data_IF_527576516142
#
_entry.id   IF_527576516142
#
_cell.length_a   1.000
_cell.length_b   1.000
_cell.length_c   1.000
_cell.angle_alpha   90.00
_cell.angle_beta   90.00
_cell.angle_gamma   90.00
#
_symmetry.space_group_name_H-M   'P 1'
#
loop_
_entity.id
_entity.type
_entity.pdbx_description
1 polymer ?
#
# COMPACT_ATOMS: atom_id res chain seq x y z
N UNK A 1 0.36 16.49 -5.10
CA UNK A 1 0.79 16.00 -6.88
C UNK A 1 -0.36 15.84 -7.50
N UNK A 2 -0.82 15.96 -8.72
CA UNK A 2 -1.55 15.05 -9.29
C UNK A 2 -1.11 13.92 -10.76
N UNK A 3 -2.05 12.89 -10.52
CA UNK A 3 -1.66 11.80 -11.36
C UNK A 3 -2.49 11.86 -12.95
N UNK A 4 -1.62 12.32 -13.81
CA UNK A 4 -1.50 12.87 -15.26
C UNK A 4 -1.66 11.17 -16.20
N UNK A 5 -0.53 10.41 -15.84
CA UNK A 5 -0.38 9.04 -16.12
C UNK A 5 0.46 7.74 -15.17
N UNK A 6 -0.36 6.54 -15.54
CA UNK A 6 -0.37 5.30 -15.01
C UNK A 6 -0.66 4.14 -15.45
N UNK A 7 0.35 3.26 -15.24
CA UNK A 7 0.71 2.33 -16.72
C UNK A 7 1.30 1.17 -16.03
N UNK A 8 0.22 -0.25 -15.99
CA UNK A 8 0.73 -1.74 -15.43
C UNK A 8 2.18 -1.75 -16.05
N UNK A 9 3.15 -1.89 -15.12
CA UNK A 9 4.14 -2.61 -15.98
C UNK A 9 4.92 -4.41 -16.12
N UNK A 10 4.67 -4.53 -14.65
CA UNK A 10 4.62 -5.61 -14.20
C UNK A 10 4.43 -6.90 -13.19
N UNK A 11 3.46 -7.83 -13.27
CA UNK A 11 3.18 -8.24 -12.04
C UNK A 11 4.46 -9.63 -12.25
N UNK A 12 5.09 -9.70 -10.30
CA UNK A 12 6.49 -11.03 -10.04
C UNK A 12 5.46 -11.36 -8.69
N UNK A 13 5.67 -12.92 -8.81
CA UNK A 13 5.19 -13.76 -7.82
C UNK A 13 6.22 -14.26 -6.87
N UNK A 14 7.59 -13.90 -7.82
CA UNK A 14 9.08 -13.57 -6.67
C UNK A 14 10.05 -12.58 -7.09
N UNK A 15 10.76 -12.31 -5.95
CA UNK A 15 11.78 -11.31 -6.26
C UNK A 15 13.62 -11.88 -6.89
N UNK A 16 12.92 -13.28 -6.63
CA UNK A 16 14.09 -14.03 -6.77
C UNK A 16 14.06 -14.72 -8.55
N UNK A 17 12.53 -14.46 -9.25
CA UNK A 17 12.19 -14.83 -10.03
C UNK A 17 13.15 -14.52 -11.64
N UNK A 18 13.48 -13.58 -11.13
CA UNK A 18 14.43 -12.52 -12.14
C UNK A 18 15.38 -12.93 -12.79
N UNK A 19 15.91 -14.33 -12.25
CA UNK A 19 17.19 -14.68 -13.40
C UNK A 19 16.82 -16.11 -13.93
N UNK A 20 15.35 -16.57 -13.74
CA UNK A 20 15.29 -17.72 -14.65
C UNK A 20 14.13 -17.60 -15.56
N UNK A 21 13.20 -16.50 -15.23
CA UNK A 21 12.05 -16.75 -16.13
C UNK A 21 12.03 -15.51 -17.53
N UNK A 22 13.31 -14.42 -17.43
CA UNK A 22 13.56 -13.52 -17.93
C UNK A 22 12.72 -12.20 -18.12
N UNK A 23 12.01 -11.81 -16.39
CA UNK A 23 11.07 -11.29 -15.91
C UNK A 23 11.96 -9.80 -15.17
N UNK A 24 12.76 -9.06 -15.36
CA UNK A 24 13.33 -8.43 -14.17
C UNK A 24 12.65 -6.98 -13.39
N UNK A 25 12.74 -6.93 -12.38
CA UNK A 25 12.25 -5.33 -11.85
C UNK A 25 12.55 -4.44 -12.57
N UNK A 26 11.85 -3.21 -11.94
CA UNK A 26 12.65 -1.97 -13.10
C UNK A 26 14.12 -2.00 -11.86
N UNK A 27 14.89 -1.17 -12.52
CA UNK A 27 16.20 -0.99 -11.92
C UNK A 27 16.48 0.57 -12.30
N UNK A 28 16.09 1.56 -12.43
CA UNK A 28 16.17 3.04 -12.85
C UNK A 28 16.02 3.61 -12.05
N UNK A 29 16.64 3.47 -10.41
CA UNK A 29 16.72 4.22 -9.05
C UNK A 29 15.02 5.23 -8.88
N UNK A 30 14.07 4.71 -9.62
CA UNK A 30 13.01 5.68 -9.52
C UNK A 30 12.06 5.50 -7.75
N UNK A 31 11.48 6.83 -7.48
CA UNK A 31 11.00 6.45 -6.16
C UNK A 31 10.20 5.19 -6.10
N UNK A 32 9.63 4.54 -5.18
CA UNK A 32 8.63 3.45 -4.99
C UNK A 32 7.91 3.89 -3.97
N UNK A 33 6.47 4.31 -4.36
CA UNK A 33 5.54 4.50 -3.15
C UNK A 33 4.78 3.02 -3.31
N UNK A 34 4.68 2.65 -2.09
CA UNK A 34 4.71 0.54 -1.62
C UNK A 34 2.99 0.69 -0.96
N UNK A 35 2.10 -0.17 -1.55
CA UNK A 35 0.51 0.03 -1.19
C UNK A 35 0.75 -1.75 -0.38
N UNK A 36 0.13 -1.31 1.12
CA UNK A 36 -0.12 -2.83 2.35
C UNK A 36 -1.30 -2.54 2.78
N UNK A 37 -1.81 -3.60 2.76
CA UNK A 37 -2.95 -3.68 3.84
C UNK A 37 -3.82 -5.30 3.55
N UNK A 38 -4.46 -5.03 4.49
CA UNK A 38 -5.56 -6.66 4.63
C UNK A 38 -6.14 -7.01 3.20
N UNK A 39 -6.33 -7.98 2.56
CA UNK A 39 -7.28 -8.41 1.77
C UNK A 39 -8.38 -7.88 2.04
N UNK A 40 -9.30 -7.56 0.61
CA UNK A 40 -10.38 -7.01 0.84
C UNK A 40 -10.39 -5.62 1.96
N UNK A 41 -9.22 -4.84 1.96
CA UNK A 41 -9.44 -3.93 3.05
C UNK A 41 -9.47 -2.05 2.09
N UNK A 42 -9.69 -2.70 0.67
CA UNK A 42 -9.87 -1.56 -0.07
C UNK A 42 -8.66 -0.98 -1.19
N UNK A 43 -7.23 -2.04 -0.59
CA UNK A 43 -6.32 -1.13 -1.67
C UNK A 43 -6.41 -1.06 -2.84
N UNK A 44 -6.84 -2.00 -4.01
CA UNK A 44 -7.08 -2.01 -5.38
C UNK A 44 -7.78 -0.72 -5.83
N UNK A 45 -9.07 -0.66 -5.24
CA UNK A 45 -10.28 0.44 -5.14
C UNK A 45 -9.47 1.69 -4.90
N UNK A 46 -8.57 1.85 -4.28
CA UNK A 46 -7.93 3.36 -3.48
C UNK A 46 -6.69 3.40 -4.86
N UNK A 47 -5.95 2.35 -5.17
CA UNK A 47 -5.09 2.29 -6.41
C UNK A 47 -6.02 2.91 -7.63
N UNK A 48 -7.24 2.58 -7.75
CA UNK A 48 -7.85 3.07 -9.32
C UNK A 48 -8.51 4.38 -9.12
N UNK A 49 -8.96 4.82 -7.69
CA UNK A 49 -9.23 5.92 -7.40
C UNK A 49 -7.79 7.23 -7.63
N UNK A 50 -6.85 7.06 -6.92
CA UNK A 50 -5.77 7.81 -6.77
C UNK A 50 -5.46 7.79 -8.46
N UNK A 51 -5.06 6.38 -9.20
CA UNK A 51 -4.72 7.18 -10.74
C UNK A 51 -5.81 7.36 -11.66
N UNK A 52 -7.40 7.98 -11.21
CA UNK A 52 -8.08 8.12 -12.26
C UNK A 52 -8.76 6.52 -13.18
N UNK A 53 -8.03 5.62 -12.94
CA UNK A 53 -8.84 4.52 -13.96
C UNK A 53 -9.57 3.36 -13.45
N UNK A 54 -10.46 2.84 -13.87
CA UNK A 54 -11.23 2.17 -13.03
C UNK A 54 -10.91 0.56 -13.18
N UNK A 55 -9.85 -0.07 -14.05
CA UNK A 55 -9.27 -1.30 -14.19
C UNK A 55 -7.50 -1.80 -14.02
N UNK A 56 -6.94 -0.35 -13.61
CA UNK A 56 -5.83 -0.24 -13.35
C UNK A 56 -5.05 -1.65 -12.35
N UNK A 57 -5.77 -1.55 -10.97
CA UNK A 57 -5.44 -2.56 -10.01
C UNK A 57 -6.83 -3.41 -10.53
N UNK A 58 -6.67 -4.51 -11.18
CA UNK A 58 -7.59 -5.26 -11.11
C UNK A 58 -7.87 -5.89 -9.90
N UNK A 59 -9.46 -6.03 -9.52
CA UNK A 59 -9.66 -6.68 -7.99
C UNK A 59 -9.64 -8.12 -8.38
N UNK A 60 -8.10 -8.96 -7.98
CA UNK A 60 -7.82 -10.00 -8.86
C UNK A 60 -8.79 -11.16 -8.60
N UNK A 61 -9.27 -11.50 -10.07
CA UNK A 61 -10.54 -12.62 -9.87
C UNK A 61 -9.97 -14.01 -9.49
N UNK A 62 -8.24 -13.87 -9.65
CA UNK A 62 -8.01 -15.57 -10.06
C UNK A 62 -7.03 -15.34 -8.17
N UNK A 63 -7.39 -16.80 -7.97
CA UNK A 63 -6.25 -16.90 -6.08
C UNK A 63 -5.05 -16.65 -6.77
N UNK A 64 -4.32 -17.11 -8.03
CA UNK A 64 -2.76 -16.99 -8.29
C UNK A 64 -2.48 -15.73 -8.25
N UNK A 65 -3.27 -14.63 -8.75
CA UNK A 65 -2.93 -12.85 -8.98
C UNK A 65 -2.76 -12.53 -7.43
N UNK A 66 -3.24 -12.84 -6.60
CA UNK A 66 -3.58 -12.10 -5.39
C UNK A 66 -1.73 -12.19 -4.87
N UNK A 67 -1.07 -13.01 -5.16
CA UNK A 67 0.46 -13.33 -4.83
C UNK A 67 1.58 -12.33 -5.70
N UNK A 68 1.04 -11.80 -6.36
CA UNK A 68 2.35 -11.16 -7.12
C UNK A 68 2.52 -9.43 -6.24
N UNK A 69 3.85 -9.02 -6.71
CA UNK A 69 4.36 -7.59 -6.63
C UNK A 69 3.42 -6.94 -7.95
N UNK A 70 3.00 -6.17 -8.06
CA UNK A 70 2.22 -5.38 -9.48
C UNK A 70 3.27 -3.87 -9.14
N UNK A 71 3.67 -3.31 -10.26
CA UNK A 71 4.34 -2.48 -10.51
C UNK A 71 3.03 -1.73 -11.49
N UNK A 72 3.25 -0.18 -11.27
CA UNK A 72 2.28 0.65 -12.09
C UNK A 72 3.41 1.64 -12.14
N UNK A 73 3.59 2.19 -13.41
CA UNK A 73 4.74 3.64 -13.85
C UNK A 73 4.05 4.77 -13.61
N UNK A 74 4.20 5.81 -12.96
CA UNK A 74 3.23 6.73 -12.69
C UNK A 74 4.04 8.23 -13.09
N UNK A 75 3.43 9.10 -13.51
CA UNK A 75 3.94 10.45 -14.24
C UNK A 75 5.15 10.39 -15.10
N UNK A 76 6.15 8.98 -15.40
CA UNK A 76 7.03 8.33 -15.82
C UNK A 76 7.77 8.79 -15.07
N UNK A 77 7.80 8.74 -13.65
CA UNK A 77 8.83 9.41 -12.63
C UNK A 77 9.01 8.86 -11.56
N UNK A 78 7.83 7.65 -11.00
CA UNK A 78 8.18 6.80 -9.89
C UNK A 78 6.78 5.67 -10.35
N UNK A 79 7.17 4.74 -9.12
CA UNK A 79 6.31 3.33 -9.30
C UNK A 79 5.37 3.49 -8.13
N UNK A 80 4.24 3.36 -8.28
CA UNK A 80 3.42 2.91 -7.59
C UNK A 80 3.26 1.12 -7.23
N UNK A 81 3.71 0.61 -6.51
CA UNK A 81 3.85 -1.21 -5.97
C UNK A 81 2.48 -1.50 -4.97
N UNK A 82 2.21 -2.31 -5.83
CA UNK A 82 1.23 -2.87 -4.84
C UNK A 82 1.55 -4.26 -4.54
N UNK A 83 1.28 -4.74 -3.39
CA UNK A 83 2.13 -5.93 -2.66
C UNK A 83 0.64 -6.71 -2.17
N UNK A 84 1.02 -7.77 -2.24
CA UNK A 84 -0.04 -8.71 -2.05
C UNK A 84 -0.93 -8.52 -0.21
N UNK A 85 -2.20 -8.56 -0.35
CA UNK A 85 -2.66 -8.11 0.95
C UNK A 85 -2.72 -9.18 1.92
N UNK A 86 -2.43 -8.85 2.99
CA UNK A 86 -1.96 -10.03 4.02
C UNK A 86 -3.33 -10.64 4.58
N UNK A 87 -3.46 -11.55 5.44
CA UNK A 87 -4.60 -12.18 6.54
C UNK A 87 -5.78 -12.48 5.84
N UNK A 88 -5.52 -12.92 4.63
CA UNK A 88 -6.56 -14.21 3.88
C UNK A 88 -6.87 -15.34 4.71
N UNK A 89 -8.04 -15.50 5.43
CA UNK A 89 -8.13 -16.54 6.31
C UNK A 89 -8.36 -17.79 5.90
N UNK A 90 -8.89 -18.17 4.14
CA UNK A 90 -9.14 -18.86 3.66
C UNK A 90 -8.13 -19.83 2.79
N UNK A 91 -6.32 -19.35 3.14
CA UNK A 91 -5.59 -19.89 1.93
C UNK A 91 -4.92 -21.30 3.02
N UNK A 92 -3.90 -21.62 2.80
CA UNK A 92 -3.20 -22.73 3.66
C UNK A 92 -2.28 -22.11 4.63
N UNK A 93 -1.87 -22.17 5.65
CA UNK A 93 -0.70 -21.46 6.85
C UNK A 93 0.45 -21.21 5.46
N UNK A 94 0.73 -22.45 4.52
CA UNK A 94 2.05 -22.54 3.74
C UNK A 94 2.13 -20.77 3.11
N UNK A 95 0.70 -20.78 2.39
CA UNK A 95 0.36 -19.47 1.69
C UNK A 95 0.77 -18.38 2.10
N UNK A 96 0.41 -18.37 3.64
CA UNK A 96 0.11 -17.03 4.42
C UNK A 96 1.39 -16.92 4.86
N UNK A 97 2.75 -17.80 4.95
CA UNK A 97 4.11 -17.62 5.08
C UNK A 97 4.86 -17.56 3.56
N UNK A 98 4.04 -17.46 2.73
CA UNK A 98 4.67 -17.21 1.22
C UNK A 98 4.33 -15.46 1.22
N UNK A 99 3.87 -15.18 1.49
CA UNK A 99 2.96 -13.80 1.63
C UNK A 99 3.91 -12.63 2.50
N UNK A 100 3.90 -13.13 3.49
CA UNK A 100 4.89 -12.94 4.49
C UNK A 100 6.11 -12.55 4.01
N UNK A 101 6.64 -13.52 3.47
CA UNK A 101 8.31 -13.55 2.75
C UNK A 101 8.61 -12.88 1.95
N UNK A 102 7.31 -12.71 0.54
CA UNK A 102 7.61 -11.53 -0.34
C UNK A 102 7.40 -10.23 0.27
N UNK A 103 6.57 -10.00 1.18
CA UNK A 103 6.53 -8.75 1.28
C UNK A 103 7.74 -8.32 2.47
N UNK A 104 8.29 -9.32 3.57
CA UNK A 104 9.61 -9.05 4.16
C UNK A 104 10.71 -9.24 2.70
N UNK A 105 10.51 -9.76 2.05
CA UNK A 105 11.86 -9.79 1.12
C UNK A 105 11.22 -9.03 -0.06
N UNK A 106 10.78 -8.14 0.10
CA UNK A 106 10.60 -6.99 -1.06
C UNK A 106 11.10 -5.37 0.14
N UNK A 107 10.62 -4.83 1.84
CA UNK A 107 10.86 -4.16 2.56
C UNK A 107 12.48 -4.46 2.43
N UNK A 108 13.18 -5.89 2.85
CA UNK A 108 14.35 -5.83 3.29
C UNK A 108 15.23 -5.02 1.85
N UNK A 109 14.89 -5.76 0.51
CA UNK A 109 15.58 -5.45 -0.37
C UNK A 109 15.67 -4.46 -1.44
N UNK A 110 14.31 -3.95 -1.58
CA UNK A 110 14.04 -2.49 -2.48
C UNK A 110 14.67 -1.04 -1.66
N UNK A 111 15.69 -0.60 -1.80
CA UNK A 111 16.19 0.31 -1.39
C UNK A 111 15.63 2.01 -1.81
N UNK A 112 15.02 1.58 -2.98
CA UNK A 112 13.94 2.57 -3.44
C UNK A 112 12.87 2.98 -3.10
N UNK A 113 11.99 2.44 -1.83
CA UNK A 113 11.27 2.87 -1.08
C UNK A 113 11.46 3.78 -0.33
N UNK A 114 10.36 4.92 -1.01
CA UNK A 114 10.68 6.32 -0.34
C UNK A 114 9.27 6.31 0.68
N UNK A 115 7.96 5.72 0.50
CA UNK A 115 6.87 5.87 1.58
C UNK A 115 6.38 4.85 1.10
N UNK A 116 5.90 3.67 2.27
CA UNK A 116 4.82 3.05 2.46
C UNK A 116 3.37 3.66 2.92
N UNK A 117 2.44 3.42 2.03
CA UNK A 117 1.17 3.78 2.47
C UNK A 117 -0.01 2.14 2.81
N UNK A 118 -0.13 2.05 4.25
CA UNK A 118 -0.56 1.05 4.74
C UNK A 118 -2.25 1.65 5.13
N UNK A 119 -2.85 0.15 4.08
CA UNK A 119 -4.27 0.68 4.23
C UNK A 119 -4.63 -0.22 5.40
N UNK A 120 -6.02 0.68 6.21
CA UNK A 120 -6.99 -0.04 7.39
C UNK A 120 -8.05 0.67 6.89
N UNK A 121 -9.20 -0.08 7.64
CA UNK A 121 -10.57 -0.31 7.99
C UNK A 121 -11.14 1.20 8.49
N UNK A 122 -11.67 1.79 7.97
CA UNK A 122 -11.89 3.19 9.07
C UNK A 122 -13.50 2.69 10.24
N UNK A 123 -13.85 1.29 9.24
CA UNK A 123 -14.87 0.77 10.11
C UNK A 123 -14.45 0.18 11.64
N UNK A 124 -13.32 0.50 11.54
CA UNK A 124 -12.70 -0.74 12.72
C UNK A 124 -11.44 -0.35 13.53
N UNK A 125 -11.17 -0.55 14.12
CA UNK A 125 -10.08 -0.15 14.91
C UNK A 125 -8.97 -1.06 14.18
N UNK A 126 -7.60 -0.79 14.24
CA UNK A 126 -6.63 -1.56 13.31
C UNK A 126 -6.19 -2.79 13.97
N UNK A 127 -6.36 -3.88 13.51
CA UNK A 127 -6.46 -5.14 13.93
C UNK A 127 -4.71 -5.64 14.42
N UNK A 128 -4.72 -6.62 14.90
CA UNK A 128 -3.41 -7.05 15.07
C UNK A 128 -2.62 -7.31 13.92
N UNK A 129 -2.75 -7.84 13.04
CA UNK A 129 -2.20 -8.02 11.77
C UNK A 129 -1.73 -6.57 11.25
N UNK A 130 -1.95 -5.37 11.16
CA UNK A 130 -2.53 -4.38 10.71
C UNK A 130 -1.00 -3.44 11.55
N UNK A 131 -1.13 -4.11 12.83
CA UNK A 131 0.05 -3.26 13.87
C UNK A 131 1.32 -3.98 13.59
N UNK A 132 1.63 -5.22 13.12
CA UNK A 132 2.27 -6.39 12.78
C UNK A 132 2.95 -5.92 11.67
N UNK A 133 2.32 -5.27 10.36
CA UNK A 133 2.40 -5.12 9.08
C UNK A 133 3.52 -3.91 9.52
N UNK A 134 2.67 -2.69 10.32
CA UNK A 134 3.54 -1.42 10.93
C UNK A 134 4.62 -1.49 11.35
N UNK A 135 4.98 -2.24 12.14
CA UNK A 135 6.60 -3.09 13.19
C UNK A 135 7.01 -4.07 12.13
N UNK A 136 7.02 -4.20 10.63
CA UNK A 136 8.12 -4.67 9.75
C UNK A 136 8.28 -3.52 9.11
N UNK A 137 7.41 -2.66 8.57
CA UNK A 137 7.45 -1.45 7.52
C UNK A 137 8.79 -0.35 8.24
N UNK A 138 8.92 -0.27 9.99
CA UNK A 138 9.65 0.70 10.72
C UNK A 138 10.64 0.09 10.93
N UNK A 139 11.03 -1.39 10.87
CA UNK A 139 12.08 -2.81 11.27
C UNK A 139 12.88 -1.81 10.35
N UNK A 140 12.51 -2.11 9.38
CA UNK A 140 13.37 -1.83 7.16
C UNK A 140 13.31 -0.26 7.61
N UNK A 141 13.07 0.41 8.12
CA UNK A 141 13.10 2.29 8.37
C UNK A 141 12.38 2.58 7.97
N UNK A 142 11.17 2.34 6.86
CA UNK A 142 10.36 2.73 5.84
C UNK A 142 9.45 4.00 6.40
N UNK A 143 9.27 5.31 6.07
CA UNK A 143 8.49 6.36 6.44
C UNK A 143 6.99 6.08 5.96
N UNK A 144 5.73 6.07 6.72
CA UNK A 144 4.53 5.56 6.30
C UNK A 144 3.35 5.66 6.41
N UNK A 145 2.51 6.45 5.71
CA UNK A 145 1.26 6.91 5.71
C UNK A 145 -0.04 5.74 6.22
N UNK A 146 -0.82 6.09 7.08
CA UNK A 146 -2.04 5.06 7.14
C UNK A 146 -3.19 5.64 6.61
N UNK A 147 -3.89 4.98 5.72
CA UNK A 147 -4.81 5.51 5.11
C UNK A 147 -6.14 4.43 5.52
N UNK A 148 -7.15 4.84 6.19
CA UNK A 148 -8.43 4.76 6.52
C UNK A 148 -9.00 4.79 5.45
N UNK A 149 -9.48 3.79 4.63
CA UNK A 149 -10.74 3.25 3.70
C UNK A 149 -11.73 2.95 3.97
N UNK A 150 -12.74 3.33 3.23
CA UNK A 150 -14.41 3.09 3.56
C UNK A 150 -14.58 4.08 4.45
N UNK A 151 -14.26 5.29 4.47
CA UNK A 151 -14.50 6.91 5.34
C UNK A 151 -16.05 7.10 5.00
N UNK A 152 -16.52 6.69 4.28
CA UNK A 152 -18.16 6.86 3.63
C UNK A 152 -18.95 6.19 4.23
N UNK A 153 -18.56 5.33 4.57
CA UNK A 153 -19.13 4.29 5.77
C UNK A 153 -18.90 5.34 7.40
N UNK A 154 -18.73 6.09 7.39
CA UNK A 154 -18.41 6.78 8.75
C UNK A 154 -19.32 7.73 8.47
N UNK A 155 -20.39 7.94 9.54
CA UNK A 155 -20.88 9.23 9.97
C UNK A 155 -19.74 10.42 10.49
N UNK A 156 -20.09 11.69 9.20
CA UNK A 156 -19.15 12.60 9.56
C UNK A 156 -18.69 13.46 11.07
N UNK A 157 -19.97 13.35 11.36
CA UNK A 157 -19.55 13.40 13.37
C UNK A 157 -18.91 12.60 13.85
N UNK A 158 -18.50 10.88 13.71
CA UNK A 158 -17.77 10.13 14.05
C UNK A 158 -16.50 10.37 13.84
N UNK A 159 -16.02 10.62 12.51
CA UNK A 159 -14.69 10.35 11.50
C UNK A 159 -13.73 11.04 12.52
N UNK A 160 -13.70 11.84 13.50
CA UNK A 160 -12.29 12.08 14.06
C UNK A 160 -11.91 11.34 14.95
N UNK A 161 -13.24 10.42 16.00
CA UNK A 161 -12.99 9.87 16.97
C UNK A 161 -12.24 8.75 16.68
N UNK A 162 -12.90 7.91 15.30
CA UNK A 162 -12.28 6.82 14.90
C UNK A 162 -10.77 7.36 14.10
N UNK A 163 -10.15 8.49 13.61
CA UNK A 163 -8.81 8.61 13.30
C UNK A 163 -8.31 8.75 14.67
N UNK A 164 -8.55 9.55 16.05
CA UNK A 164 -8.28 9.08 17.13
C UNK A 164 -7.81 8.02 17.60
N UNK A 165 -8.61 7.20 17.30
CA UNK A 165 -8.22 5.22 18.26
C UNK A 165 -7.30 5.00 16.70
N UNK A 166 -7.37 5.32 15.94
CA UNK A 166 -6.25 4.42 14.99
C UNK A 166 -5.12 5.36 15.30
N UNK A 167 -4.48 6.57 15.76
CA UNK A 167 -3.76 7.24 15.90
C UNK A 167 -3.28 6.74 17.35
N UNK A 168 -3.99 6.70 18.64
CA UNK A 168 -3.82 6.14 19.53
C UNK A 168 -3.50 4.52 19.47
N UNK A 169 -3.80 3.68 18.52
CA UNK A 169 -3.53 2.10 18.45
C UNK A 169 -1.89 2.26 17.72
N UNK A 170 -1.64 3.27 16.96
CA UNK A 170 -0.36 3.30 15.88
C UNK A 170 0.63 4.18 16.84
N UNK A 171 0.52 4.72 18.30
CA UNK A 171 1.09 5.58 19.05
C UNK A 171 2.59 5.41 19.39
N UNK A 172 2.95 4.02 19.61
CA UNK A 172 4.02 3.35 19.95
C UNK A 172 4.92 3.56 18.31
N UNK A 173 4.09 3.46 17.31
CA UNK A 173 5.30 3.36 15.70
C UNK A 173 5.80 5.01 15.67
N UNK A 174 7.17 5.08 15.35
CA UNK A 174 7.54 6.22 15.18
C UNK A 174 7.69 6.77 13.61
N UNK A 175 7.75 5.84 12.78
CA UNK A 175 8.28 6.02 11.42
C UNK A 175 6.33 6.48 10.45
N UNK A 176 5.02 6.03 11.24
CA UNK A 176 4.21 6.51 11.14
C UNK A 176 4.11 8.20 10.54
N UNK A 177 4.05 8.77 9.71
CA UNK A 177 4.22 10.34 9.40
C UNK A 177 2.41 10.93 9.41
N UNK A 178 1.57 10.33 9.15
CA UNK A 178 0.27 10.47 8.50
C UNK A 178 -0.66 9.37 8.51
N UNK A 179 -1.84 9.83 9.03
CA UNK A 179 -3.50 9.46 8.79
C UNK A 179 -4.39 9.78 8.09
N UNK A 180 -4.56 9.32 6.70
CA UNK A 180 -5.70 10.04 5.73
C UNK A 180 -7.03 9.19 6.18
N UNK A 181 -8.10 9.62 6.40
CA UNK A 181 -9.39 9.05 6.01
C UNK A 181 -9.55 9.03 4.34
N UNK A 182 -10.02 8.07 3.62
CA UNK A 182 -10.29 7.99 2.28
C UNK A 182 -11.28 6.90 2.33
N UNK A 183 -12.11 7.82 0.82
CA UNK A 183 -13.04 6.72 -0.06
C UNK A 183 -12.76 6.64 -1.38
N UNK A 184 -12.84 5.26 -1.93
CA UNK A 184 -12.80 5.48 -3.36
C UNK A 184 -14.03 5.98 -4.03
N UNK A 185 -15.14 5.76 -3.50
CA UNK A 185 -16.71 5.98 -3.65
C UNK A 185 -16.94 7.46 -4.01
N UNK A 186 -16.58 7.85 -2.81
CA UNK A 186 -16.91 9.64 -3.37
C UNK A 186 -15.22 10.50 -3.27
N UNK A 187 -14.27 9.58 -3.11
CA UNK A 187 -12.84 10.56 -3.55
C UNK A 187 -12.37 11.35 -2.12
N UNK A 188 -13.37 11.54 -1.08
CA UNK A 188 -12.68 11.99 -0.03
C UNK A 188 -11.40 11.39 -0.02
N UNK A 189 -10.47 12.59 0.52
CA UNK A 189 -9.05 11.95 1.37
C UNK A 189 -7.90 11.77 -0.24
N UNK A 190 -8.68 11.45 -1.53
CA UNK A 190 -7.78 11.30 -2.57
C UNK A 190 -6.29 12.48 -2.79
N UNK A 191 -7.20 13.91 -2.97
CA UNK A 191 -5.89 14.87 -2.78
C UNK A 191 -4.96 15.00 -1.50
N UNK A 192 -5.54 14.66 -0.36
CA UNK A 192 -4.61 14.82 0.89
C UNK A 192 -3.77 13.20 0.75
N UNK A 193 -3.87 12.47 0.29
CA UNK A 193 -3.09 11.20 -0.08
C UNK A 193 -2.18 11.69 -0.73
N UNK A 194 -2.54 11.97 -1.89
CA UNK A 194 -1.01 12.69 -3.00
C UNK A 194 -0.56 13.67 -2.93
N UNK A 195 -0.48 14.33 -1.61
CA UNK A 195 -0.04 15.47 -1.25
C UNK A 195 1.06 14.74 -0.18
N UNK A 196 0.43 14.15 0.28
CA UNK A 196 1.09 13.02 1.81
C UNK A 196 2.25 12.48 1.12
N UNK A 197 2.25 11.63 0.08
CA UNK A 197 2.95 10.96 -0.59
C UNK A 197 4.04 11.55 -1.41
N UNK A 198 3.61 13.03 -2.13
CA UNK A 198 4.42 13.65 -2.82
C UNK A 198 5.43 14.38 -2.29
N UNK A 199 5.08 14.99 -0.54
CA UNK A 199 6.03 15.16 0.27
C UNK A 199 7.29 13.80 0.67
N UNK A 200 6.43 13.05 0.94
CA UNK A 200 7.48 12.05 1.17
C UNK A 200 8.89 11.33 0.20
N UNK A 201 7.93 11.48 -0.76
CA UNK A 201 8.68 11.11 -2.26
C UNK A 201 9.93 12.28 -2.28
N UNK A 202 9.77 13.54 -2.06
CA UNK A 202 10.75 14.78 -2.21
C UNK A 202 11.82 14.85 -0.87
N UNK A 203 11.29 14.26 0.31
CA UNK A 203 12.07 14.47 1.24
C UNK A 203 13.02 13.03 1.63
N UNK A 204 12.78 11.98 0.55
CA UNK A 204 13.73 11.19 0.52
C UNK A 204 14.72 11.26 -0.32
N UNK A 205 14.50 12.19 -1.44
CA UNK A 205 15.80 12.69 -1.90
C UNK A 205 16.82 13.40 -1.50
N UNK A 206 16.68 14.11 -0.38
CA UNK A 206 17.80 14.81 0.54
C UNK A 206 18.32 14.07 1.60
#
# INVERSE_FOLDING_TARGET
MTIESAEFVIGISSLSAGRTSGVQLPNDELPEVVFLGRSNVGKSSLLNRLCGKKELSRTNASPAKYREVNYYFVNRSLYFVDLPGYGYAKVPEQVRASWSNLIEEYLQRRRNVSVAVQIVDARHVPTELDLMMAGWIEYYHVPYIVVMTKADKIARSKLTMYVDQTRAAFARHRYMREIVPFSSVTGQGKQDLLNAIAHQVQSAKD
#
